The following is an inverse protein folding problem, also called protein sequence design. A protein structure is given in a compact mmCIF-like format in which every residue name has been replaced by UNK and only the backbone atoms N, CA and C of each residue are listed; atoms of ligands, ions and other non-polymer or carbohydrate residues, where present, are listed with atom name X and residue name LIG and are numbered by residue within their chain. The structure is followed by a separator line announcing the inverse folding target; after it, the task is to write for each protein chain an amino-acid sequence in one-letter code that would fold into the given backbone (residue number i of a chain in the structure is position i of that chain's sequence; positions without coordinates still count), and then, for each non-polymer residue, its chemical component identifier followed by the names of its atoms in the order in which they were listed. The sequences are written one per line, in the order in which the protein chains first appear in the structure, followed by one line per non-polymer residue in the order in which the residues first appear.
data_IF_419530956790
#
_entry.id   IF_419530956790
#
_cell.length_a   1.000
_cell.length_b   1.000
_cell.length_c   1.000
_cell.angle_alpha   90.00
_cell.angle_beta   90.00
_cell.angle_gamma   90.00
#
_symmetry.space_group_name_H-M   'P 1'
#
loop_
_entity.id
_entity.type
_entity.pdbx_description
1 polymer ?
#
# COMPACT_ATOMS: atom_id res chain seq x y z
N UNK A 1 -43.63 -44.51 -19.75
CA UNK A 1 -43.22 -43.20 -18.97
C UNK A 1 -42.76 -42.66 -17.76
N UNK A 2 -42.60 -43.58 -17.12
CA UNK A 2 -42.48 -42.72 -15.33
C UNK A 2 -40.69 -43.86 -15.64
N UNK A 3 -40.21 -45.02 -15.63
CA UNK A 3 -38.97 -45.43 -16.04
C UNK A 3 -37.89 -44.18 -16.79
N UNK A 4 -38.32 -43.66 -17.73
CA UNK A 4 -37.10 -42.62 -18.25
C UNK A 4 -37.21 -41.38 -17.53
N UNK A 5 -37.83 -40.99 -17.13
CA UNK A 5 -38.14 -40.01 -16.26
C UNK A 5 -37.20 -39.93 -14.78
N UNK A 6 -37.24 -41.57 -14.31
CA UNK A 6 -36.29 -41.76 -13.17
C UNK A 6 -34.90 -41.87 -13.36
N UNK A 7 -34.54 -42.44 -14.52
CA UNK A 7 -33.50 -42.22 -15.30
C UNK A 7 -32.64 -40.84 -15.15
N UNK A 8 -33.49 -39.68 -16.15
CA UNK A 8 -33.34 -38.26 -16.06
C UNK A 8 -32.81 -38.14 -14.71
N UNK A 9 -33.43 -37.95 -13.72
CA UNK A 9 -33.41 -37.55 -12.01
C UNK A 9 -32.08 -38.09 -12.04
N UNK A 10 -32.02 -39.66 -11.80
CA UNK A 10 -30.76 -40.52 -11.52
C UNK A 10 -29.32 -39.60 -11.99
N UNK A 11 -29.38 -39.23 -13.77
CA UNK A 11 -28.54 -38.57 -14.52
C UNK A 11 -28.29 -37.15 -13.99
N UNK A 12 -28.99 -36.43 -13.67
CA UNK A 12 -28.77 -35.09 -12.87
C UNK A 12 -28.45 -35.40 -11.28
N UNK A 13 -28.53 -35.87 -10.66
CA UNK A 13 -28.12 -36.25 -9.38
C UNK A 13 -26.37 -36.55 -9.22
N UNK A 14 -25.90 -37.12 -10.52
CA UNK A 14 -24.37 -37.39 -10.67
C UNK A 14 -23.60 -36.34 -11.11
N UNK A 15 -24.49 -35.14 -11.52
CA UNK A 15 -23.79 -34.07 -12.16
C UNK A 15 -23.61 -32.92 -11.01
N UNK A 16 -24.16 -33.28 -9.76
CA UNK A 16 -24.13 -32.42 -8.54
C UNK A 16 -23.47 -32.95 -7.72
N UNK A 17 -22.24 -33.44 -7.40
CA UNK A 17 -20.92 -34.10 -6.17
C UNK A 17 -19.62 -33.41 -7.14
N UNK A 18 -19.71 -32.87 -8.19
CA UNK A 18 -18.68 -31.92 -8.31
C UNK A 18 -18.53 -30.78 -7.44
N UNK A 19 -17.69 -31.11 -6.32
CA UNK A 19 -16.73 -30.42 -5.29
C UNK A 19 -17.16 -29.22 -5.48
N UNK A 20 -17.45 -27.80 -4.88
CA UNK A 20 -16.86 -27.11 -5.09
C UNK A 20 -15.61 -27.04 -3.95
N UNK A 21 -14.45 -27.35 -4.36
CA UNK A 21 -13.32 -27.07 -3.77
C UNK A 21 -13.31 -25.33 -3.80
N UNK A 22 -13.50 -24.53 -2.82
CA UNK A 22 -13.04 -23.24 -2.70
C UNK A 22 -11.60 -23.24 -2.03
N UNK A 23 -10.66 -23.12 -3.16
CA UNK A 23 -9.35 -22.51 -3.39
C UNK A 23 -8.85 -21.68 -2.52
N UNK A 24 -9.27 -21.39 -1.29
CA UNK A 24 -8.82 -20.41 -0.39
C UNK A 24 -7.43 -20.70 -0.42
N UNK A 25 -6.77 -19.64 -1.09
CA UNK A 25 -4.84 -20.03 -0.93
C UNK A 25 -5.03 -19.65 0.44
N UNK A 26 -4.52 -20.68 1.41
CA UNK A 26 -3.70 -20.63 2.63
C UNK A 26 -2.68 -19.16 2.85
N UNK A 27 -2.93 -18.29 2.89
CA UNK A 27 -2.23 -17.18 3.38
C UNK A 27 -1.27 -17.28 4.25
N UNK A 28 -0.07 -17.48 4.32
CA UNK A 28 1.21 -17.91 5.58
C UNK A 28 0.15 -16.13 6.61
N UNK A 29 0.85 -17.09 7.63
CA UNK A 29 0.65 -15.40 9.00
C UNK A 29 1.14 -14.42 8.79
N UNK A 30 1.01 -13.21 8.88
CA UNK A 30 2.05 -12.18 8.83
C UNK A 30 2.79 -12.15 10.29
N UNK A 31 3.83 -11.70 10.21
CA UNK A 31 4.42 -11.25 11.46
C UNK A 31 4.20 -10.21 12.32
N UNK A 32 4.34 -10.29 13.22
CA UNK A 32 4.08 -8.49 13.86
C UNK A 32 5.31 -7.82 13.64
N UNK A 33 4.48 -6.53 13.19
CA UNK A 33 5.33 -5.49 13.39
C UNK A 33 6.57 -5.01 13.83
N UNK A 34 7.70 -4.91 13.85
CA UNK A 34 8.72 -4.68 14.75
C UNK A 34 8.86 -3.10 14.77
N UNK A 35 8.96 -2.42 15.98
CA UNK A 35 9.28 -0.95 16.06
C UNK A 35 10.20 -0.43 16.33
N UNK A 36 11.18 0.08 15.58
CA UNK A 36 11.77 0.57 16.02
C UNK A 36 12.01 1.88 17.37
N UNK A 37 13.09 2.30 18.21
CA UNK A 37 12.60 3.22 19.56
C UNK A 37 12.78 4.28 18.74
N UNK A 38 13.15 4.82 17.71
CA UNK A 38 12.77 6.12 17.28
C UNK A 38 11.61 6.08 17.13
N UNK A 39 10.59 5.69 17.15
CA UNK A 39 8.70 6.03 17.16
C UNK A 39 8.26 6.49 18.32
N UNK A 40 9.01 6.72 19.78
CA UNK A 40 8.72 7.17 20.52
C UNK A 40 8.92 8.72 20.09
N UNK A 41 10.10 9.39 19.99
CA UNK A 41 10.39 10.42 19.57
C UNK A 41 9.34 11.12 18.63
N UNK A 42 8.66 12.60 19.32
CA UNK A 42 7.65 13.46 18.93
C UNK A 42 8.32 13.52 17.28
N UNK A 43 7.16 13.79 16.45
CA UNK A 43 7.15 14.20 15.10
C UNK A 43 8.12 15.63 15.12
N UNK A 44 9.12 15.44 13.60
CA UNK A 44 9.71 16.23 13.41
C UNK A 44 8.90 17.50 12.88
N UNK A 45 9.05 18.47 12.32
CA UNK A 45 8.44 19.86 12.02
C UNK A 45 8.22 19.48 10.39
N UNK A 46 8.76 18.22 9.77
CA UNK A 46 8.98 18.09 8.31
C UNK A 46 7.82 16.66 8.09
N UNK A 47 8.30 16.16 9.17
CA UNK A 47 7.02 14.69 9.12
C UNK A 47 5.35 15.61 9.37
N UNK A 48 5.69 16.27 10.64
CA UNK A 48 4.50 17.08 10.96
C UNK A 48 3.73 17.81 9.35
N UNK A 49 4.38 18.54 8.66
CA UNK A 49 3.99 19.43 7.20
C UNK A 49 3.69 18.49 6.77
N UNK A 50 4.00 17.24 6.37
CA UNK A 50 4.15 16.07 5.57
C UNK A 50 2.61 16.06 5.60
N UNK A 51 2.56 15.43 7.26
CA UNK A 51 0.80 14.81 7.60
C UNK A 51 0.06 15.76 7.23
N UNK A 52 0.19 16.67 8.02
CA UNK A 52 -0.84 17.90 7.55
C UNK A 52 -1.21 18.24 6.34
N UNK A 53 -0.30 18.16 5.72
CA UNK A 53 -0.77 18.75 3.58
C UNK A 53 -1.12 17.48 3.51
N UNK A 54 -1.16 16.38 4.01
CA UNK A 54 -2.02 14.95 3.35
C UNK A 54 -3.69 14.96 3.70
N UNK A 55 -3.41 14.81 5.20
CA UNK A 55 -4.76 14.49 6.12
C UNK A 55 -5.34 16.33 6.20
N UNK A 56 -5.44 17.27 5.85
CA UNK A 56 -5.68 18.52 6.19
C UNK A 56 -5.99 18.78 7.29
N UNK A 57 -7.27 19.45 7.49
CA UNK A 57 -8.50 19.43 8.60
C UNK A 57 -8.79 17.64 9.02
N UNK A 58 -8.43 16.82 8.57
CA UNK A 58 -8.81 15.53 8.95
C UNK A 58 -7.68 14.84 10.27
N UNK A 59 -6.77 15.82 10.07
CA UNK A 59 -5.16 15.28 11.19
C UNK A 59 -5.79 14.98 12.14
N UNK A 60 -6.13 15.55 12.71
CA UNK A 60 -6.09 15.07 14.46
C UNK A 60 -7.10 14.83 14.53
N UNK A 61 -8.63 14.03 13.72
CA UNK A 61 -9.19 13.22 14.17
C UNK A 61 -8.51 11.91 13.18
N UNK A 62 -7.72 11.51 12.26
CA UNK A 62 -7.41 10.41 11.80
C UNK A 62 -5.94 10.02 12.13
N UNK A 63 -5.34 11.15 12.29
CA UNK A 63 -4.12 11.05 13.18
C UNK A 63 -3.99 11.01 14.56
N UNK A 64 -3.69 12.28 15.05
CA UNK A 64 -3.07 12.80 16.15
C UNK A 64 -3.99 12.02 17.75
N UNK A 65 -5.27 12.09 17.05
CA UNK A 65 -6.53 11.30 18.17
C UNK A 65 -6.04 9.78 18.04
N UNK A 66 -5.14 9.23 17.06
CA UNK A 66 -5.02 7.76 16.58
C UNK A 66 -3.59 6.97 16.78
N UNK A 67 -3.68 6.95 18.44
CA UNK A 67 -2.09 6.66 18.70
C UNK A 67 -1.35 5.47 18.02
N UNK A 68 -2.12 4.89 17.47
CA UNK A 68 -1.32 3.58 16.52
C UNK A 68 -1.00 4.17 14.69
N UNK A 69 -2.35 4.70 14.48
CA UNK A 69 -1.81 5.73 13.31
C UNK A 69 -0.95 6.68 13.55
N UNK A 70 -0.76 7.12 14.15
CA UNK A 70 0.58 8.13 14.30
C UNK A 70 1.93 7.48 14.66
N UNK A 71 2.00 5.90 15.10
CA UNK A 71 3.28 5.50 15.38
C UNK A 71 3.83 4.75 14.17
N UNK A 72 2.00 4.15 13.23
CA UNK A 72 2.75 3.47 11.98
C UNK A 72 3.28 4.54 11.09
N UNK A 73 2.85 5.74 11.30
CA UNK A 73 3.06 6.59 10.01
C UNK A 73 4.89 7.47 10.41
N UNK A 74 4.92 7.24 11.91
CA UNK A 74 6.63 7.52 12.33
C UNK A 74 7.32 6.28 11.88
N UNK A 75 6.60 5.09 11.63
CA UNK A 75 7.44 3.85 11.19
C UNK A 75 7.59 3.92 10.05
N UNK A 76 6.71 4.46 9.57
CA UNK A 76 6.73 4.57 7.45
C UNK A 76 7.69 5.59 7.12
N UNK A 77 7.61 6.49 7.82
CA UNK A 77 8.73 7.72 7.52
C UNK A 77 9.88 7.47 7.83
N UNK A 78 10.17 7.02 8.87
CA UNK A 78 11.85 7.27 9.70
C UNK A 78 12.21 5.58 9.13
N UNK A 79 11.87 4.76 8.74
CA UNK A 79 12.36 3.55 9.08
C UNK A 79 12.10 2.84 7.43
N UNK A 80 10.82 2.97 6.55
CA UNK A 80 10.50 2.20 5.89
C UNK A 80 10.28 2.62 4.62
N UNK A 81 10.45 3.94 3.93
CA UNK A 81 10.62 5.11 3.17
C UNK A 81 12.06 4.93 2.96
N UNK A 82 12.78 4.41 1.71
CA UNK A 82 14.06 5.06 0.41
C UNK A 82 13.96 5.58 -0.06
N UNK A 83 14.20 6.83 -0.73
CA UNK A 83 14.60 7.25 -1.96
C UNK A 83 15.74 7.56 -2.44
N UNK A 84 16.35 6.72 -3.26
CA UNK A 84 17.46 6.88 -3.93
C UNK A 84 17.43 6.40 -5.32
N UNK A 85 18.89 6.87 -6.30
CA UNK A 85 18.64 6.83 -7.40
C UNK A 85 19.21 5.47 -7.83
N UNK A 86 18.38 4.96 -9.05
CA UNK A 86 18.25 3.32 -9.63
C UNK A 86 18.21 3.19 -11.04
N UNK A 87 19.11 3.80 -11.91
CA UNK A 87 19.14 4.55 -13.41
C UNK A 87 19.18 3.28 -13.86
N UNK A 88 19.64 1.98 -13.31
CA UNK A 88 19.48 0.50 -13.94
C UNK A 88 18.29 -0.23 -13.70
N UNK A 89 16.96 0.70 -13.31
CA UNK A 89 15.85 -0.10 -12.79
C UNK A 89 14.97 0.73 -14.19
N UNK A 90 15.07 1.85 -14.70
CA UNK A 90 14.39 2.52 -15.51
C UNK A 90 13.88 1.67 -16.55
N UNK A 91 14.50 0.98 -16.88
CA UNK A 91 14.10 0.39 -18.52
C UNK A 91 13.44 -1.38 -18.38
N UNK A 92 13.44 -1.10 -16.60
CA UNK A 92 12.82 -2.59 -16.27
C UNK A 92 11.55 -2.55 -15.79
N UNK A 93 10.79 -1.71 -16.46
CA UNK A 93 8.97 -1.04 -16.41
C UNK A 93 8.67 -2.42 -15.82
N UNK A 94 8.16 -3.59 -15.65
CA UNK A 94 8.27 -4.86 -15.20
C UNK A 94 8.22 -4.74 -13.08
N UNK A 95 9.41 -3.77 -12.73
CA UNK A 95 9.68 -4.12 -11.48
C UNK A 95 9.03 -2.87 -10.23
N UNK A 96 8.47 -1.89 -11.31
CA UNK A 96 7.94 -0.74 -10.55
C UNK A 96 6.72 -0.52 -11.04
N UNK A 97 6.00 0.57 -10.78
CA UNK A 97 4.73 0.84 -11.23
C UNK A 97 5.55 2.90 -11.00
N UNK A 98 4.62 3.53 -11.94
CA UNK A 98 4.99 5.17 -11.42
C UNK A 98 4.35 5.97 -10.47
N UNK A 99 4.66 6.98 -10.10
CA UNK A 99 3.38 7.43 -9.32
C UNK A 99 2.54 8.08 -10.34
N UNK A 100 2.34 7.85 -11.38
CA UNK A 100 1.04 8.65 -12.42
C UNK A 100 0.33 7.36 -11.85
N UNK A 101 0.77 6.23 -12.17
CA UNK A 101 -0.33 4.71 -12.00
C UNK A 101 -0.68 4.84 -10.99
N UNK A 102 -0.12 5.39 -9.90
CA UNK A 102 -0.47 5.11 -8.64
C UNK A 102 -1.60 6.33 -8.28
N UNK A 103 -1.56 7.56 -8.63
CA UNK A 103 -2.53 8.33 -8.34
C UNK A 103 -2.01 9.11 -7.12
N UNK A 104 -2.98 10.24 -7.02
CA UNK A 104 -2.50 11.23 -5.45
C UNK A 104 -3.62 10.39 -4.51
N UNK A 105 -3.29 10.59 -3.27
CA UNK A 105 -4.32 10.04 -2.01
C UNK A 105 -4.56 11.00 -1.51
N UNK A 106 -5.46 11.83 -2.94
CA UNK A 106 -6.79 13.29 -2.01
C UNK A 106 -8.08 12.54 -1.12
N UNK A 107 -7.94 11.43 -0.57
CA UNK A 107 -9.21 11.51 0.56
C UNK A 107 -9.47 12.68 1.06
N UNK A 108 -8.40 13.06 2.18
CA UNK A 108 -8.73 13.73 3.16
C UNK A 108 -8.46 15.59 2.40
N UNK A 109 -7.64 15.54 1.39
CA UNK A 109 -7.05 17.05 1.05
C UNK A 109 -7.50 16.61 -0.59
N UNK A 110 -8.42 17.41 -1.08
CA UNK A 110 -8.65 17.84 -2.73
C UNK A 110 -7.61 18.17 -3.36
N UNK A 111 -6.68 19.32 -2.72
CA UNK A 111 -6.08 20.38 -3.17
C UNK A 111 -4.98 19.95 -3.23
N UNK A 112 -4.42 18.32 -2.90
CA UNK A 112 -3.15 17.67 -3.82
C UNK A 112 -2.70 17.98 -5.08
N UNK A 113 -1.60 18.04 -5.44
CA UNK A 113 -0.94 18.12 -6.75
C UNK A 113 0.31 17.20 -6.89
N UNK A 114 0.24 17.10 -8.05
CA UNK A 114 1.72 16.10 -8.56
C UNK A 114 2.73 17.04 -8.25
N UNK A 115 4.05 16.36 -7.44
CA UNK A 115 4.89 16.82 -7.65
C UNK A 115 5.87 16.98 -9.23
N UNK A 116 5.99 17.57 -9.73
CA UNK A 116 7.05 18.39 -11.16
C UNK A 116 8.22 17.54 -11.05
N UNK A 117 8.66 18.11 -10.05
CA UNK A 117 10.23 17.86 -9.63
C UNK A 117 10.63 17.18 -8.01
N UNK A 118 11.35 16.43 -8.45
CA UNK A 118 11.91 15.81 -6.75
C UNK A 118 13.10 16.45 -6.22
N UNK A 119 12.32 16.95 -5.13
CA UNK A 119 13.42 18.00 -3.93
C UNK A 119 13.40 16.81 -2.57
N UNK A 120 14.75 16.78 -2.31
CA UNK A 120 14.28 15.68 -0.87
C UNK A 120 13.67 16.51 0.53
N UNK A 121 14.21 17.77 0.32
CA UNK A 121 13.45 18.08 1.35
C UNK A 121 11.81 18.85 1.08
N UNK A 122 11.40 18.55 0.52
CA UNK A 122 10.07 19.13 0.11
C UNK A 122 9.13 17.61 -0.74
N UNK A 123 9.47 17.13 -0.84
CA UNK A 123 9.01 15.75 -1.91
C UNK A 123 8.01 15.20 -0.40
N UNK A 124 6.87 15.18 -0.26
CA UNK A 124 5.86 14.46 0.46
C UNK A 124 5.57 13.00 -0.22
N UNK A 125 6.48 12.41 -0.17
CA UNK A 125 5.85 10.23 -0.30
C UNK A 125 4.17 10.25 0.17
N UNK A 126 3.38 10.75 1.21
CA UNK A 126 2.41 10.33 1.21
C UNK A 126 1.07 11.10 0.50
N UNK A 127 1.77 12.22 -0.47
CA UNK A 127 0.62 12.65 -1.20
C UNK A 127 0.34 11.59 -2.11
N UNK A 128 0.97 10.15 -2.26
CA UNK A 128 0.72 9.37 -3.42
C UNK A 128 -0.07 8.11 -2.63
N UNK A 129 -0.97 7.68 -3.85
CA UNK A 129 -1.42 6.96 -3.26
C UNK A 129 -1.07 5.13 -3.70
N UNK A 130 0.01 5.11 -2.55
CA UNK A 130 1.19 3.99 -2.62
C UNK A 130 0.84 2.94 -1.95
N UNK A 131 0.88 1.76 -2.39
CA UNK A 131 0.98 0.63 -1.32
C UNK A 131 1.79 0.23 0.28
N UNK A 132 1.37 1.13 0.92
CA UNK A 132 2.17 1.06 2.49
C UNK A 132 2.02 0.18 3.64
N UNK A 133 1.35 -0.73 3.24
CA UNK A 133 0.91 -1.71 4.39
C UNK A 133 0.73 -3.36 3.45
N UNK A 134 1.29 -3.09 2.34
CA UNK A 134 1.07 -3.92 1.41
C UNK A 134 2.20 -5.58 2.13
N UNK A 135 2.32 -6.71 1.71
CA UNK A 135 2.49 -8.01 2.37
C UNK A 135 4.35 -8.16 2.53
N UNK A 136 4.57 -7.16 1.08
CA UNK A 136 6.31 -6.63 0.73
C UNK A 136 6.49 -5.62 0.11
N UNK A 137 7.43 -5.18 -0.46
CA UNK A 137 8.50 -4.16 -0.67
C UNK A 137 7.48 -3.87 -2.04
N UNK A 138 7.62 -2.57 -2.03
CA UNK A 138 6.87 -1.82 -3.06
C UNK A 138 8.20 -0.94 -3.70
N UNK A 139 8.35 -0.72 -4.71
CA UNK A 139 9.10 0.15 -5.60
C UNK A 139 7.93 0.92 -6.63
N UNK A 140 8.56 2.34 -6.63
CA UNK A 140 7.84 3.31 -7.59
C UNK A 140 9.04 4.19 -8.11
N UNK A 141 8.67 4.79 -8.99
CA UNK A 141 9.45 5.46 -10.26
C UNK A 141 9.08 6.99 -9.68
N UNK A 142 9.70 8.02 -9.32
CA UNK A 142 9.31 9.37 -9.57
C UNK A 142 9.42 10.19 -10.59
N UNK A 143 8.15 10.12 -11.13
CA UNK A 143 7.77 10.95 -12.46
C UNK A 143 8.84 9.93 -13.34
N UNK A 144 9.63 11.13 -14.58
CA UNK A 144 10.27 10.50 -15.24
C UNK A 144 12.29 10.55 -14.83
N UNK A 145 12.16 10.67 -13.96
CA UNK A 145 13.42 10.94 -13.09
C UNK A 145 14.11 9.33 -13.38
N UNK A 146 15.50 9.23 -12.57
CA UNK A 146 15.60 8.26 -12.00
C UNK A 146 16.35 7.61 -10.82
N UNK A 147 15.17 8.69 -9.57
CA UNK A 147 14.57 8.70 -8.28
C UNK A 147 13.59 7.55 -8.62
N UNK A 148 13.95 6.68 -7.39
CA UNK A 148 13.22 5.60 -6.70
C UNK A 148 12.70 5.57 -5.18
N UNK A 149 11.23 5.45 -5.12
CA UNK A 149 10.55 5.28 -3.59
C UNK A 149 10.67 3.77 -3.75
N UNK A 150 11.59 3.32 -2.79
CA UNK A 150 11.10 1.61 -1.96
C UNK A 150 10.37 1.93 -1.00
N UNK A 151 9.59 1.60 -0.79
CA UNK A 151 8.50 1.16 0.38
C UNK A 151 8.93 -0.25 0.93
N UNK A 152 9.91 -0.33 2.39
CA UNK A 152 10.36 -1.68 2.61
C UNK A 152 9.16 -2.66 3.56
N UNK A 153 8.65 -3.63 3.38
CA UNK A 153 7.59 -4.36 4.09
C UNK A 153 7.93 -3.81 5.50
N UNK A 154 6.66 -3.99 6.57
CA UNK A 154 6.65 -3.93 7.77
C UNK A 154 6.62 -5.07 8.45
N UNK A 155 6.42 -6.15 7.86
CA UNK A 155 6.14 -7.53 8.73
C UNK A 155 7.70 -8.27 8.71
N UNK A 156 8.69 -7.89 8.70
CA UNK A 156 10.28 -8.26 8.63
C UNK A 156 10.61 -9.31 9.51
#
# INVERSE_FOLDING_TARGET
MKLKLLYAFALLFTISFFSATAQSSKMQPLKLVKYKDNVKAPLSSQELSFIKEVYSDKFDAYVLNRPQKLKDLKNLLRNRIIIKEMPELVGNTEKYKTLAEAGLFNAYNSALTFDTTYNKSTFNVLKYNLEFYGRGSRVYRISNTNFFIVILSQHQ
#
